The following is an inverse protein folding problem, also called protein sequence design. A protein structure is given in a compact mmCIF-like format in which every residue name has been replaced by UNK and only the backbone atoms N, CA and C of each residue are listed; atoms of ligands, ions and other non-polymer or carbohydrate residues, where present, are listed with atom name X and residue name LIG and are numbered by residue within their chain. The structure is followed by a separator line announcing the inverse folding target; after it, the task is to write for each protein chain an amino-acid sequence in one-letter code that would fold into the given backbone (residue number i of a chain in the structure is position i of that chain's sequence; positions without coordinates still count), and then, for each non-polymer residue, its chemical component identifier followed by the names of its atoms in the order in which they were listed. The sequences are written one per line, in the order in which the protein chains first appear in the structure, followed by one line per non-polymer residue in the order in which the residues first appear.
data_IF_668598870990
#
_entry.id   IF_668598870990
#
_cell.length_a   1.000
_cell.length_b   1.000
_cell.length_c   1.000
_cell.angle_alpha   90.00
_cell.angle_beta   90.00
_cell.angle_gamma   90.00
#
_symmetry.space_group_name_H-M   'P 1'
#
loop_
_entity.id
_entity.type
_entity.pdbx_description
1 polymer ?
#
# COMPACT_ATOMS: atom_id res chain seq x y z
N UNK A 1 -20.15 -8.73 5.61
CA UNK A 1 -20.86 -10.21 5.81
C UNK A 1 -19.38 -10.73 6.88
N UNK A 2 -20.05 -10.96 8.39
CA UNK A 2 -18.99 -12.03 8.51
C UNK A 2 -18.69 -12.64 8.12
N UNK A 3 -17.11 -13.14 7.94
CA UNK A 3 -16.48 -14.20 7.49
C UNK A 3 -17.19 -15.69 7.22
N UNK A 4 -17.07 -16.03 6.49
CA UNK A 4 -17.66 -17.57 6.24
C UNK A 4 -16.44 -18.70 6.43
N UNK A 5 -16.90 -19.93 6.74
CA UNK A 5 -15.86 -21.05 7.26
C UNK A 5 -14.77 -21.34 6.03
N UNK A 6 -15.47 -21.22 5.01
CA UNK A 6 -14.41 -21.36 3.66
C UNK A 6 -13.66 -20.84 2.91
N UNK A 7 -13.65 -19.41 3.92
CA UNK A 7 -12.51 -18.49 3.79
C UNK A 7 -11.36 -18.64 4.35
N UNK A 8 -10.71 -19.98 3.70
CA UNK A 8 -9.29 -19.81 4.46
C UNK A 8 -8.76 -18.67 5.35
N UNK A 9 -8.31 -18.43 6.54
CA UNK A 9 -7.71 -17.34 7.23
C UNK A 9 -6.03 -17.65 6.61
N UNK A 10 -5.56 -17.18 5.70
CA UNK A 10 -4.32 -17.69 5.29
C UNK A 10 -3.42 -16.43 6.15
N UNK A 11 -3.14 -17.28 7.60
CA UNK A 11 -2.22 -16.43 8.29
C UNK A 11 -0.78 -16.84 7.97
N UNK A 12 0.20 -16.27 7.88
CA UNK A 12 1.29 -16.84 7.22
C UNK A 12 2.64 -14.82 7.55
N UNK A 13 3.61 -16.16 8.43
CA UNK A 13 4.77 -15.22 8.67
C UNK A 13 5.71 -14.14 7.13
N UNK A 14 5.42 -12.88 7.92
CA UNK A 14 6.23 -11.53 6.68
C UNK A 14 7.11 -10.91 7.32
N UNK A 15 8.22 -9.81 7.14
CA UNK A 15 8.63 -9.20 7.89
C UNK A 15 8.15 -7.53 7.94
N UNK A 16 8.61 -7.03 8.86
CA UNK A 16 7.33 -5.76 8.94
C UNK A 16 7.76 -4.27 7.96
N UNK A 17 6.45 -3.78 7.30
CA UNK A 17 6.90 -2.49 6.75
C UNK A 17 6.41 -2.11 5.98
N UNK A 18 4.46 -2.29 5.71
CA UNK A 18 4.00 -2.13 4.57
C UNK A 18 2.69 -1.65 4.85
N UNK A 19 1.91 -1.23 4.42
CA UNK A 19 0.84 -0.26 4.58
C UNK A 19 -0.16 -0.90 5.48
N UNK A 20 -1.04 -0.02 6.73
CA UNK A 20 -1.31 -0.68 7.63
C UNK A 20 -2.67 -2.10 7.69
N UNK A 21 -1.92 -2.96 7.79
CA UNK A 21 -2.47 -4.15 7.99
C UNK A 21 -2.95 -4.49 9.65
N UNK A 22 -4.27 -4.72 9.43
CA UNK A 22 -3.86 -5.35 11.28
C UNK A 22 -3.91 -6.85 10.96
N UNK A 23 -2.40 -6.70 11.78
CA UNK A 23 -1.91 -8.07 12.08
C UNK A 23 -2.34 -8.17 13.59
N UNK A 24 -3.29 -9.37 13.68
CA UNK A 24 -3.61 -9.77 14.78
C UNK A 24 -2.87 -11.04 14.95
N UNK A 25 -2.02 -11.67 15.88
CA UNK A 25 -1.51 -12.89 16.24
C UNK A 25 -2.69 -14.38 16.54
N UNK A 26 -2.77 -14.92 15.73
CA UNK A 26 -3.46 -16.26 15.53
C UNK A 26 -3.00 -17.23 16.05
N UNK A 27 -2.82 -18.24 17.14
CA UNK A 27 -2.87 -19.12 17.77
C UNK A 27 -3.12 -20.52 17.09
N UNK A 28 -2.81 -21.72 16.05
CA UNK A 28 -3.29 -22.45 15.60
C UNK A 28 -2.42 -23.68 16.20
N UNK A 29 -2.89 -24.83 16.67
CA UNK A 29 -2.27 -26.08 17.36
C UNK A 29 -1.47 -25.85 18.30
N UNK A 30 -1.41 -24.41 18.76
CA UNK A 30 -0.27 -24.16 19.59
C UNK A 30 1.43 -23.75 18.93
N UNK A 31 0.78 -22.93 17.93
CA UNK A 31 2.03 -22.28 17.14
C UNK A 31 1.45 -21.08 16.27
N UNK A 32 2.14 -19.85 17.09
CA UNK A 32 1.25 -18.17 16.64
C UNK A 32 1.68 -18.03 15.07
N UNK A 33 0.92 -17.61 14.60
CA UNK A 33 1.20 -16.76 13.07
C UNK A 33 0.63 -15.15 13.15
N UNK A 34 1.00 -14.47 12.39
CA UNK A 34 0.57 -13.09 12.06
C UNK A 34 -0.40 -13.22 11.36
N UNK A 35 -1.84 -13.29 11.20
CA UNK A 35 -2.81 -13.13 10.48
C UNK A 35 -2.81 -11.71 9.63
N UNK A 36 -2.94 -11.43 8.19
CA UNK A 36 -3.10 -10.34 7.51
C UNK A 36 -4.55 -10.26 6.99
N UNK A 37 -4.86 -9.41 7.33
CA UNK A 37 -6.14 -8.80 6.80
C UNK A 37 -6.27 -7.46 5.71
N UNK A 38 -6.58 -8.26 4.83
CA UNK A 38 -6.43 -6.40 3.75
C UNK A 38 -7.60 -6.90 2.60
N UNK A 39 -8.14 -5.68 1.91
CA UNK A 39 -8.88 -5.68 0.91
C UNK A 39 -8.22 -5.85 -0.51
N UNK A 40 -6.81 -5.17 -0.06
CA UNK A 40 -6.14 -5.23 -1.71
C UNK A 40 -4.83 -5.76 -1.31
N UNK A 41 -4.76 -7.41 -1.68
CA UNK A 41 -3.70 -8.00 -1.57
C UNK A 41 -2.60 -7.61 -2.19
N UNK A 42 -2.48 -7.16 -3.65
CA UNK A 42 -1.89 -6.46 -5.02
C UNK A 42 -1.26 -7.57 -5.61
N UNK A 43 0.30 -7.79 -5.78
CA UNK A 43 1.12 -9.14 -6.75
C UNK A 43 0.73 -10.53 -5.66
N UNK A 44 -0.16 -10.51 -4.91
CA UNK A 44 -0.03 -11.93 -4.01
C UNK A 44 -1.14 -12.49 -4.74
N UNK A 45 -2.33 -11.99 -5.37
CA UNK A 45 -3.55 -11.74 -5.69
C UNK A 45 -3.11 -12.78 -7.17
N UNK A 46 -1.79 -12.07 -7.32
CA UNK A 46 -1.47 -13.08 -8.84
C UNK A 46 -0.05 -14.78 -8.71
N UNK A 47 1.04 -14.09 -7.47
CA UNK A 47 1.98 -14.96 -7.30
C UNK A 47 1.58 -16.09 -6.27
N UNK A 48 0.28 -16.11 -5.40
CA UNK A 48 0.02 -16.78 -4.37
C UNK A 48 0.95 -16.77 -3.33
N UNK A 49 2.31 -15.73 -3.51
CA UNK A 49 3.16 -15.48 -1.96
C UNK A 49 2.70 -14.47 -1.47
N UNK A 50 2.93 -15.00 -0.22
CA UNK A 50 2.68 -14.10 1.06
C UNK A 50 4.07 -13.07 0.82
N UNK A 51 5.33 -13.45 0.48
CA UNK A 51 6.17 -12.76 0.19
C UNK A 51 5.45 -11.28 -0.96
N UNK A 52 4.93 -11.33 -1.50
CA UNK A 52 4.24 -9.76 -2.19
C UNK A 52 2.91 -9.56 -1.90
N UNK A 53 2.41 -9.78 -0.59
CA UNK A 53 1.38 -9.01 0.08
C UNK A 53 1.54 -7.49 0.35
N UNK A 54 1.07 -7.05 -0.58
CA UNK A 54 1.03 -5.03 -0.55
C UNK A 54 2.01 -4.64 -1.39
N UNK A 55 2.38 -5.64 -2.48
CA UNK A 55 3.66 -5.39 -3.62
C UNK A 55 2.52 -4.81 -4.74
N UNK A 56 2.97 -3.49 -5.10
CA UNK A 56 1.92 -3.15 -6.44
C UNK A 56 3.14 -2.95 -7.31
N UNK A 57 3.13 -3.19 -9.01
CA UNK A 57 3.85 -2.52 -9.64
C UNK A 57 3.51 -0.97 -10.07
N UNK A 58 4.61 -0.47 -10.11
CA UNK A 58 4.73 0.97 -9.89
C UNK A 58 4.63 1.92 -11.10
N UNK A 59 3.07 2.31 -11.06
CA UNK A 59 2.84 3.20 -12.31
C UNK A 59 3.92 3.80 -13.19
N UNK A 60 3.73 4.01 -14.65
CA UNK A 60 4.04 5.12 -15.37
C UNK A 60 3.43 6.28 -15.05
N UNK A 61 5.14 7.48 -14.70
CA UNK A 61 4.14 8.68 -14.45
C UNK A 61 4.29 9.48 -15.55
N UNK A 62 4.45 9.44 -17.02
CA UNK A 62 4.02 9.83 -18.16
C UNK A 62 2.35 10.00 -17.96
N UNK A 63 1.81 11.81 -18.24
CA UNK A 63 1.20 12.17 -18.01
C UNK A 63 0.26 12.12 -16.72
N UNK A 64 0.84 11.64 -15.59
CA UNK A 64 -0.05 11.86 -14.10
C UNK A 64 -0.87 12.50 -13.81
N UNK A 65 -0.55 14.09 -13.95
CA UNK A 65 -1.33 15.09 -13.92
C UNK A 65 -2.89 14.93 -14.36
N UNK A 66 -3.34 14.29 -15.16
CA UNK A 66 -4.31 14.12 -15.56
C UNK A 66 -5.23 12.79 -15.15
N UNK A 67 -4.49 11.91 -14.61
CA UNK A 67 -5.33 10.76 -13.53
C UNK A 67 -5.65 10.66 -12.72
N UNK A 68 -6.11 11.77 -11.95
CA UNK A 68 -6.31 11.99 -10.50
C UNK A 68 -7.79 11.13 -10.61
N UNK A 69 -8.14 10.60 -9.02
CA UNK A 69 -7.23 10.61 -7.95
C UNK A 69 -6.32 9.37 -8.09
N UNK A 70 -5.17 9.42 -7.14
CA UNK A 70 -4.01 8.52 -7.16
C UNK A 70 -4.50 7.61 -6.29
N UNK A 71 -3.03 6.44 -6.08
CA UNK A 71 -3.51 4.99 -5.58
C UNK A 71 -3.98 4.33 -6.04
N UNK A 72 -3.84 2.91 -6.10
CA UNK A 72 -4.56 1.92 -6.33
C UNK A 72 -6.15 2.00 -5.49
N UNK A 73 -6.15 3.00 -4.38
CA UNK A 73 -7.84 2.61 -3.96
C UNK A 73 -8.16 4.25 -3.92
N UNK A 74 -7.16 5.10 -4.89
CA UNK A 74 -7.87 6.61 -4.58
C UNK A 74 -7.96 7.30 -3.59
N UNK A 75 -7.03 6.98 -2.84
CA UNK A 75 -7.15 7.59 -1.48
C UNK A 75 -6.49 9.22 -1.45
N UNK A 76 -5.54 9.26 -2.75
CA UNK A 76 -5.31 10.80 -2.79
C UNK A 76 -5.61 11.79 -3.85
N UNK A 77 -6.58 12.42 -3.61
CA UNK A 77 -7.16 13.54 -4.96
C UNK A 77 -6.32 14.09 -5.84
N UNK A 78 -4.98 14.82 -4.72
CA UNK A 78 -4.33 15.75 -5.28
C UNK A 78 -3.07 15.22 -5.54
N UNK A 79 -1.68 15.94 -6.50
CA UNK A 79 -0.54 15.52 -6.30
C UNK A 79 0.17 15.76 -4.83
N UNK A 80 -0.48 16.63 -4.72
CA UNK A 80 -0.03 17.33 -3.21
C UNK A 80 -0.06 16.49 -2.40
N UNK A 81 -1.16 15.65 -2.09
CA UNK A 81 -1.38 14.69 -1.13
C UNK A 81 -0.84 13.20 -1.10
N UNK A 82 -0.64 13.33 -2.78
CA UNK A 82 0.43 12.07 -2.69
C UNK A 82 2.08 12.31 -3.01
N UNK A 83 2.20 13.61 -2.41
CA UNK A 83 3.36 14.12 -2.43
C UNK A 83 3.74 13.95 -0.98
N UNK A 84 3.01 14.36 -0.42
CA UNK A 84 2.63 14.37 1.27
C UNK A 84 2.74 13.20 2.06
N UNK A 85 1.93 12.28 1.46
CA UNK A 85 1.84 11.02 1.52
C UNK A 85 3.34 10.32 1.47
N UNK A 86 4.49 10.24 0.26
CA UNK A 86 5.37 9.92 0.13
C UNK A 86 6.68 10.36 1.00
N UNK A 87 6.48 11.86 1.52
CA UNK A 87 7.57 12.63 2.52
C UNK A 87 7.37 11.98 3.55
N UNK A 88 6.04 12.22 3.74
CA UNK A 88 5.41 10.94 5.29
C UNK A 88 6.04 9.86 5.61
N UNK A 89 5.99 8.80 4.80
CA UNK A 89 6.03 7.56 4.64
C UNK A 89 7.23 6.73 4.69
N UNK A 90 7.92 7.86 3.75
CA UNK A 90 9.62 7.56 3.60
C UNK A 90 10.67 8.48 4.94
N UNK A 91 9.93 9.81 5.66
CA UNK A 91 10.42 10.58 6.56
C UNK A 91 11.46 11.74 5.89
N UNK A 92 11.53 11.81 4.51
CA UNK A 92 11.87 12.19 3.70
C UNK A 92 12.61 13.83 4.14
N UNK A 93 11.79 14.75 4.49
CA UNK A 93 11.65 15.82 5.04
C UNK A 93 11.82 17.10 4.09
N UNK A 94 11.11 16.90 3.44
CA UNK A 94 11.15 18.13 1.99
C UNK A 94 10.17 19.54 2.36
N UNK A 95 11.17 20.34 2.24
CA UNK A 95 10.72 21.56 2.16
C UNK A 95 9.30 22.04 1.98
N UNK A 96 8.09 22.74 1.84
CA UNK A 96 7.67 23.41 1.27
C UNK A 96 7.82 23.90 -0.11
N UNK A 97 8.74 24.21 -0.55
CA UNK A 97 9.48 24.59 -1.42
C UNK A 97 9.54 23.06 -2.24
N UNK A 98 10.66 22.80 -2.06
CA UNK A 98 10.66 21.56 -2.51
C UNK A 98 9.34 20.76 -3.10
N UNK A 99 8.89 20.65 -2.00
CA UNK A 99 7.27 19.64 -2.31
C UNK A 99 6.47 20.71 -3.56
N UNK A 100 6.46 21.67 -3.56
CA UNK A 100 5.87 22.41 -4.74
C UNK A 100 6.45 22.25 -5.74
N UNK A 101 7.56 22.68 -6.36
CA UNK A 101 8.46 21.90 -7.24
C UNK A 101 8.86 20.43 -7.55
N UNK A 102 8.25 19.37 -6.69
CA UNK A 102 8.20 18.31 -7.53
C UNK A 102 6.56 18.27 -7.99
N UNK A 103 5.63 19.11 -7.27
CA UNK A 103 4.23 18.60 -7.94
C UNK A 103 4.30 19.48 -8.96
N UNK A 104 4.77 20.65 -9.58
CA UNK A 104 5.34 21.34 -10.59
C UNK A 104 5.73 20.36 -11.63
N UNK A 105 6.93 19.44 -11.42
CA UNK A 105 7.66 18.68 -12.27
C UNK A 105 6.37 17.54 -12.52
N UNK A 106 5.99 16.68 -11.40
CA UNK A 106 4.90 15.76 -11.98
C UNK A 106 3.97 16.71 -13.17
N UNK A 107 3.06 17.73 -12.92
CA UNK A 107 2.49 18.50 -13.88
C UNK A 107 3.09 18.31 -15.09
N UNK A 108 4.15 18.03 -15.58
CA UNK A 108 5.28 18.69 -16.86
C UNK A 108 5.63 17.14 -17.35
N UNK A 109 4.76 15.89 -16.64
CA UNK A 109 5.44 15.12 -17.38
C UNK A 109 4.36 14.21 -18.35
#
# INVERSE_FOLDING_TARGET
MPPTPDQPLLAFDRPVGSIPYFSNQVTINGKTYDEFQTTDPGMALITGSCADLGKFKVPRLSGLASRAPYFHNGNAATLQDLVNFYDTRFKIGLTSQEKQDLVNFLNSL
#
